data_IF_871488806029
#
_entry.id   IF_871488806029
#
_cell.length_a   1.000
_cell.length_b   1.000
_cell.length_c   1.000
_cell.angle_alpha   90.00
_cell.angle_beta   90.00
_cell.angle_gamma   90.00
#
_symmetry.space_group_name_H-M   'P 1'
#
loop_
_entity.id
_entity.type
_entity.pdbx_description
1 polymer ?
#
# COMPACT_ATOMS: atom_id res chain seq x y z
N UNK A 1 0.74 7.86 27.98
CA UNK A 1 0.51 8.24 26.51
C UNK A 1 0.91 7.39 26.25
N UNK A 2 0.13 6.26 25.27
CA UNK A 2 0.45 5.15 24.41
C UNK A 2 0.73 5.52 23.08
N UNK A 3 1.90 5.33 22.58
CA UNK A 3 2.10 5.35 21.38
C UNK A 3 1.18 4.43 20.25
N UNK A 4 0.34 5.07 19.50
CA UNK A 4 -0.44 4.16 18.92
C UNK A 4 0.51 3.89 17.88
N UNK A 5 0.41 2.50 17.18
CA UNK A 5 1.52 2.17 16.56
C UNK A 5 0.57 2.53 15.13
N UNK A 6 -0.42 2.86 14.97
CA UNK A 6 -1.35 2.70 13.51
C UNK A 6 -1.95 4.02 13.50
N UNK A 7 -1.20 5.27 13.96
CA UNK A 7 -1.04 6.62 13.49
C UNK A 7 0.07 6.80 12.44
N UNK A 8 -0.42 5.99 11.09
CA UNK A 8 0.09 6.16 9.72
C UNK A 8 -0.79 7.42 9.49
N UNK A 9 -0.19 8.45 9.73
CA UNK A 9 -0.76 9.95 9.72
C UNK A 9 -0.55 10.18 7.96
N UNK A 10 -1.55 10.52 7.44
CA UNK A 10 -1.31 10.84 5.70
C UNK A 10 -0.66 11.53 5.06
N UNK A 11 0.38 12.54 6.24
CA UNK A 11 1.37 12.73 5.78
C UNK A 11 2.47 12.40 5.60
N UNK A 12 3.01 11.06 6.58
CA UNK A 12 3.91 10.20 6.25
C UNK A 12 3.98 9.20 5.40
N UNK A 13 2.44 8.96 4.88
CA UNK A 13 2.34 8.09 3.48
C UNK A 13 2.70 8.94 2.23
N UNK A 14 1.95 10.03 2.08
CA UNK A 14 2.25 10.45 0.94
C UNK A 14 3.77 11.25 0.92
N UNK A 15 4.85 10.93 1.83
CA UNK A 15 6.16 11.05 2.37
C UNK A 15 7.12 10.44 1.37
N UNK A 16 6.28 9.04 1.81
CA UNK A 16 7.42 7.79 1.27
C UNK A 16 7.48 7.76 -0.43
N UNK A 17 8.49 7.70 -1.05
CA UNK A 17 8.53 7.24 -2.95
C UNK A 17 8.08 6.48 -3.49
N UNK A 18 7.86 6.26 -4.28
CA UNK A 18 7.09 4.75 -4.70
C UNK A 18 7.75 3.57 -4.66
N UNK A 19 8.98 3.32 -4.66
CA UNK A 19 10.32 2.45 -4.21
C UNK A 19 9.73 1.81 -2.73
N UNK A 20 9.75 2.84 -1.90
CA UNK A 20 9.63 2.91 -0.50
C UNK A 20 7.77 2.48 -0.18
N UNK A 21 6.73 2.83 -1.15
CA UNK A 21 5.94 2.33 -0.97
C UNK A 21 5.53 1.00 -1.17
N UNK A 22 6.30 0.69 -2.24
CA UNK A 22 6.44 -0.62 -2.68
C UNK A 22 7.14 -1.77 -1.65
N UNK A 23 8.19 -1.44 -0.75
CA UNK A 23 8.34 -1.98 0.14
C UNK A 23 7.63 -2.07 1.29
N UNK A 24 6.83 -1.18 1.94
CA UNK A 24 5.99 -0.83 2.89
C UNK A 24 4.39 -2.14 2.45
N UNK A 25 3.91 -2.11 0.94
CA UNK A 25 3.08 -3.07 0.44
C UNK A 25 3.75 -4.59 1.46
N UNK A 26 4.93 -4.96 0.77
CA UNK A 26 5.50 -6.09 1.18
C UNK A 26 5.94 -6.36 2.52
N UNK A 27 6.19 -5.23 3.16
CA UNK A 27 6.30 -5.64 5.14
C UNK A 27 4.78 -6.01 5.39
N UNK A 28 4.29 -5.35 5.09
CA UNK A 28 2.76 -5.30 5.49
C UNK A 28 2.20 -6.91 4.71
N UNK A 29 2.09 -7.20 4.14
CA UNK A 29 1.77 -8.65 3.54
C UNK A 29 2.61 -9.70 4.08
N UNK A 30 3.87 -9.72 4.40
CA UNK A 30 4.51 -10.77 5.66
C UNK A 30 4.00 -10.81 6.76
N UNK A 31 3.83 -9.41 7.28
CA UNK A 31 3.27 -9.42 8.65
C UNK A 31 2.00 -10.03 8.81
N UNK A 32 1.27 -9.85 7.75
CA UNK A 32 -0.35 -10.27 8.13
C UNK A 32 -0.03 -11.83 7.77
N UNK A 33 0.31 -11.85 7.10
CA UNK A 33 1.13 -13.72 7.14
C UNK A 33 1.66 -14.19 8.39
N UNK A 34 2.36 -13.83 9.05
CA UNK A 34 2.87 -14.09 9.92
C UNK A 34 1.80 -14.28 11.17
N UNK A 35 0.78 -13.09 11.34
CA UNK A 35 -0.12 -12.80 12.15
C UNK A 35 -1.24 -13.90 11.43
N UNK A 36 -1.41 -14.73 11.14
CA UNK A 36 -2.38 -15.14 10.45
C UNK A 36 -1.83 -16.61 10.52
N UNK A 37 -1.01 -16.82 10.46
CA UNK A 37 -0.09 -18.31 10.90
C UNK A 37 -0.18 -18.36 12.56
N UNK A 38 0.27 -17.27 13.05
CA UNK A 38 -0.38 -17.65 14.88
C UNK A 38 -1.75 -17.08 15.46
N UNK A 39 -2.70 -17.09 14.38
CA UNK A 39 -4.12 -17.03 14.67
C UNK A 39 -4.28 -15.73 14.67
N UNK A 40 -3.16 -14.41 14.85
CA UNK A 40 -3.32 -13.05 15.63
C UNK A 40 -4.53 -12.57 14.41
N UNK A 41 -5.57 -11.66 15.15
CA UNK A 41 -6.27 -10.17 14.14
C UNK A 41 -5.26 -9.71 13.11
N UNK A 42 -6.06 -10.07 11.67
CA UNK A 42 -5.12 -9.08 11.07
C UNK A 42 -5.88 -8.07 10.16
N UNK A 43 -6.62 -7.88 10.87
CA UNK A 43 -7.93 -6.70 10.43
C UNK A 43 -7.61 -5.64 10.43
N UNK A 44 -6.77 -5.10 11.51
CA UNK A 44 -5.86 -4.01 11.35
C UNK A 44 -4.85 -3.57 10.39
N UNK A 45 -3.82 -4.63 10.43
CA UNK A 45 -2.70 -4.69 9.76
C UNK A 45 -3.15 -4.69 7.59
N UNK A 46 -4.60 -5.36 7.70
CA UNK A 46 -5.23 -5.62 6.41
C UNK A 46 -5.39 -3.75 5.59
N UNK A 47 -6.15 -3.09 6.48
CA UNK A 47 -6.43 -1.75 6.66
C UNK A 47 -5.11 -0.78 5.99
N UNK A 48 -3.89 -1.17 6.79
CA UNK A 48 -2.71 -0.61 6.59
C UNK A 48 -1.75 -1.08 5.23
N UNK A 49 -2.43 -2.13 5.18
CA UNK A 49 -1.90 -2.37 3.37
C UNK A 49 -2.71 -2.03 2.23
N UNK A 50 -4.16 -2.10 2.53
CA UNK A 50 -5.14 -1.15 1.72
C UNK A 50 -4.74 0.32 1.90
N UNK A 51 -4.11 0.94 2.65
CA UNK A 51 -4.01 2.43 2.62
C UNK A 51 -2.94 2.11 1.70
N UNK A 52 -1.27 1.57 1.65
CA UNK A 52 0.04 1.80 1.05
C UNK A 52 -0.48 1.45 -0.49
N UNK A 53 -1.38 0.19 -0.47
CA UNK A 53 -2.20 0.12 -1.98
C UNK A 53 -2.84 0.94 -3.02
N UNK A 54 -3.76 1.89 -2.56
CA UNK A 54 -4.40 2.65 -2.66
C UNK A 54 -3.66 4.03 -2.99
N UNK A 55 -2.35 4.62 -2.41
CA UNK A 55 -1.53 5.60 -2.69
C UNK A 55 -0.33 4.91 -3.51
N UNK A 56 -0.36 3.82 -3.66
CA UNK A 56 0.50 3.84 -4.74
C UNK A 56 0.31 3.73 -6.05
N UNK A 57 -1.51 3.02 -6.33
CA UNK A 57 -2.00 2.71 -7.60
C UNK A 57 -2.23 4.23 -8.00
N UNK A 58 -2.52 5.56 -6.60
CA UNK A 58 -3.49 6.49 -6.87
C UNK A 58 -1.92 7.02 -7.48
N UNK A 59 -0.80 6.91 -7.32
CA UNK A 59 0.30 7.79 -8.08
C UNK A 59 0.62 6.96 -9.03
N UNK A 60 0.62 5.84 -9.44
CA UNK A 60 0.69 5.11 -10.92
C UNK A 60 -0.22 5.26 -11.69
N UNK A 61 -1.57 6.30 -11.06
CA UNK A 61 -2.43 6.47 -11.78
C UNK A 61 -2.08 8.08 -12.54
N UNK A 62 -1.42 8.97 -11.89
CA UNK A 62 -1.23 10.08 -11.75
C UNK A 62 0.09 10.52 -12.56
N UNK A 63 0.93 8.97 -12.92
CA UNK A 63 1.72 9.17 -14.19
C UNK A 63 0.64 9.50 -15.30
N UNK A 64 0.78 10.34 -16.38
CA UNK A 64 0.00 9.74 -17.82
C UNK A 64 0.41 8.68 -18.28
N UNK A 65 -0.36 7.53 -17.75
CA UNK A 65 -0.22 6.58 -18.86
C UNK A 65 -1.13 7.24 -19.84
N UNK A 66 -0.19 7.50 -21.33
CA UNK A 66 -0.34 7.81 -22.45
C UNK A 66 -0.85 5.92 -22.68
N UNK A 67 -2.19 5.88 -23.42
CA UNK A 67 -2.86 4.99 -23.79
C UNK A 67 -1.61 4.30 -24.71
N UNK A 68 -0.80 3.46 -24.21
CA UNK A 68 0.22 2.77 -25.28
C UNK A 68 -1.21 1.97 -26.02
N UNK A 69 -0.59 2.53 -27.84
CA UNK A 69 -1.82 2.67 -28.73
C UNK A 69 -1.70 0.82 -29.23
N UNK A 70 -2.27 0.58 -28.60
CA UNK A 70 -2.68 -1.02 -29.04
C UNK A 70 -4.21 -0.19 -29.98
N UNK A 71 -4.12 -0.69 -31.07
CA UNK A 71 -4.74 -0.28 -32.41
C UNK A 71 -5.64 -0.97 -32.18
N UNK A 72 -7.12 -0.20 -32.13
CA UNK A 72 -8.10 -1.16 -32.61
C UNK A 72 -7.67 -1.68 -33.20
N UNK A 73 -8.06 -3.11 -33.62
CA UNK A 73 -8.17 -4.02 -34.03
C UNK A 73 -9.51 -4.02 -35.01
N UNK A 74 -9.37 -3.87 -36.02
CA UNK A 74 -10.27 -3.97 -37.05
C UNK A 74 -10.55 -5.03 -38.07
#
# INVERSE_FOLDING_TARGET
MIDNPLSLSKTGLTALSDSELAQKIKEALETMNQMKERGEDVSVQAKVYEAYVDEYNHRSSDTPTKPHGLKAVK
#
